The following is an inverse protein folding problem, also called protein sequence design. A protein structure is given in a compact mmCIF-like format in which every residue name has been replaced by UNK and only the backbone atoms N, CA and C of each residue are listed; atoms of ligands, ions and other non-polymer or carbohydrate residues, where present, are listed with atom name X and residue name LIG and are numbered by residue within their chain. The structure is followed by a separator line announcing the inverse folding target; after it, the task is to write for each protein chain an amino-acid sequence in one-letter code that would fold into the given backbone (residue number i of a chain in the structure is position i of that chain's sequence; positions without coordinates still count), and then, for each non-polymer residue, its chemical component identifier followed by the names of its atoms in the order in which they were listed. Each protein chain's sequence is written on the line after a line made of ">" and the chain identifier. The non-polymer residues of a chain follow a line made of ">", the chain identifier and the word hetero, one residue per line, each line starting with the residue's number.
data_IF_964692518636
#
_entry.id   IF_964692518636
#
_cell.length_a   1.000
_cell.length_b   1.000
_cell.length_c   1.000
_cell.angle_alpha   90.00
_cell.angle_beta   90.00
_cell.angle_gamma   90.00
#
_symmetry.space_group_name_H-M   'P 1'
#
loop_
_entity.id
_entity.type
_entity.pdbx_description
1 polymer ?
#
# COMPACT_ATOMS: atom_id res chain seq x y z
N UNK A 1 -35.06 1.89 70.08
CA UNK A 1 -34.90 2.39 68.39
C UNK A 1 -33.71 3.61 68.59
N UNK A 2 -32.13 3.08 68.36
CA UNK A 2 -31.18 4.07 68.01
C UNK A 2 -30.59 3.75 66.99
N UNK A 3 -30.45 4.69 65.96
CA UNK A 3 -30.05 4.31 64.35
C UNK A 3 -28.60 4.51 64.76
N UNK A 4 -27.70 3.85 64.45
CA UNK A 4 -26.40 3.94 64.62
C UNK A 4 -25.86 4.92 63.15
N UNK A 5 -25.18 5.84 63.53
CA UNK A 5 -25.24 6.78 62.39
C UNK A 5 -23.55 5.99 61.51
N UNK A 6 -24.09 5.73 60.40
CA UNK A 6 -22.34 5.24 59.57
C UNK A 6 -21.76 6.86 59.44
N UNK A 7 -20.43 6.52 59.99
CA UNK A 7 -19.51 7.78 59.78
C UNK A 7 -18.73 7.60 57.80
N UNK A 8 -19.57 8.40 57.60
CA UNK A 8 -18.83 8.61 55.80
C UNK A 8 -17.02 8.15 56.43
N UNK A 9 -16.51 7.58 55.80
CA UNK A 9 -15.20 7.19 55.66
C UNK A 9 -14.87 8.22 54.07
N UNK A 10 -13.86 9.45 54.72
CA UNK A 10 -13.32 9.81 53.96
C UNK A 10 -12.36 9.25 53.46
N UNK A 11 -12.11 9.19 51.61
CA UNK A 11 -11.36 8.72 51.17
C UNK A 11 -9.89 9.16 51.41
N UNK A 12 -8.89 8.10 52.32
CA UNK A 12 -7.61 8.68 52.14
C UNK A 12 -6.80 9.19 51.38
N UNK A 13 -6.23 10.55 51.47
CA UNK A 13 -5.88 11.53 50.67
C UNK A 13 -4.61 11.28 50.67
N UNK A 14 -4.15 9.53 50.41
CA UNK A 14 -2.75 8.85 50.64
C UNK A 14 -2.99 8.27 49.35
N UNK A 15 -4.01 8.20 48.36
CA UNK A 15 -4.39 7.53 47.27
C UNK A 15 -4.06 8.24 45.88
N UNK A 16 -4.58 9.12 46.28
CA UNK A 16 -4.25 10.57 45.07
C UNK A 16 -3.09 10.97 45.21
N UNK A 17 -2.27 10.93 46.45
CA UNK A 17 -1.08 11.56 46.60
C UNK A 17 -0.62 10.73 45.78
N UNK A 18 -0.30 9.12 45.43
CA UNK A 18 0.38 8.36 45.15
C UNK A 18 -0.11 7.79 43.54
N UNK A 19 -1.08 8.33 42.87
CA UNK A 19 -1.21 8.28 41.85
C UNK A 19 -0.53 9.36 40.98
N UNK A 20 -0.83 10.69 41.65
CA UNK A 20 -0.31 12.01 41.21
C UNK A 20 1.52 11.52 41.51
N UNK A 21 2.10 11.61 42.16
CA UNK A 21 3.26 10.73 41.78
C UNK A 21 3.85 10.03 41.10
N UNK A 22 3.07 8.80 41.10
CA UNK A 22 3.06 7.73 40.04
C UNK A 22 3.37 8.42 38.23
N UNK A 23 2.35 9.27 38.61
CA UNK A 23 1.92 10.45 36.71
C UNK A 23 3.47 11.04 36.75
N UNK A 24 3.89 11.62 37.69
CA UNK A 24 4.81 12.33 37.84
C UNK A 24 6.22 11.64 37.64
N UNK A 25 6.17 10.39 38.27
CA UNK A 25 7.47 9.97 38.08
C UNK A 25 7.47 9.27 36.54
N UNK A 26 6.19 9.01 36.35
CA UNK A 26 6.21 8.56 34.21
C UNK A 26 6.81 9.48 33.49
N UNK A 27 6.35 10.93 33.93
CA UNK A 27 7.01 12.58 33.37
C UNK A 27 7.92 12.81 33.17
N UNK A 28 8.48 12.37 34.87
CA UNK A 28 10.42 12.12 34.67
C UNK A 28 10.66 11.15 34.39
N UNK A 29 10.36 9.88 34.33
CA UNK A 29 10.92 8.96 32.99
C UNK A 29 11.00 9.18 31.78
N UNK A 30 9.85 9.91 31.40
CA UNK A 30 9.76 10.45 29.71
C UNK A 30 10.97 11.61 30.01
N UNK A 31 10.91 12.69 30.62
CA UNK A 31 12.05 13.37 30.66
C UNK A 31 13.73 13.10 30.96
N UNK A 32 13.68 11.87 31.32
CA UNK A 32 15.11 11.31 31.68
C UNK A 32 15.64 10.75 30.49
N UNK A 33 14.44 10.11 29.50
CA UNK A 33 15.33 9.82 28.14
C UNK A 33 15.73 10.74 27.15
N UNK A 34 15.56 12.41 27.86
CA UNK A 34 16.28 12.69 26.66
C UNK A 34 17.71 13.87 27.25
N UNK A 35 17.86 13.63 28.55
CA UNK A 35 19.13 14.20 29.26
C UNK A 35 19.85 12.92 30.15
N UNK A 36 20.44 12.64 28.75
CA UNK A 36 22.02 11.62 29.43
C UNK A 36 22.85 12.48 29.03
N UNK A 37 24.00 13.07 29.95
CA UNK A 37 25.13 13.64 29.62
C UNK A 37 24.71 15.17 29.04
N UNK A 38 23.71 15.79 29.14
CA UNK A 38 23.85 17.30 28.66
C UNK A 38 23.43 17.62 27.54
N UNK A 39 23.52 16.63 26.29
CA UNK A 39 22.86 16.78 25.01
C UNK A 39 21.83 16.20 25.08
N UNK A 40 21.36 17.14 24.01
CA UNK A 40 19.82 16.54 23.49
C UNK A 40 19.77 15.57 22.99
N UNK A 41 19.11 13.76 23.51
CA UNK A 41 19.10 12.79 22.68
C UNK A 41 18.22 13.12 21.29
N UNK A 42 18.96 12.83 20.25
CA UNK A 42 18.52 13.33 18.83
C UNK A 42 16.97 12.35 18.71
N UNK A 43 15.58 12.73 18.39
CA UNK A 43 14.91 11.67 18.03
C UNK A 43 15.30 10.76 17.04
N UNK A 44 14.85 9.72 17.71
CA UNK A 44 14.76 8.24 16.40
C UNK A 44 14.42 8.83 14.93
N UNK A 45 15.50 8.73 13.95
CA UNK A 45 15.06 8.83 12.85
C UNK A 45 15.12 7.59 11.72
N UNK A 46 14.25 6.81 11.32
CA UNK A 46 14.18 5.73 10.20
C UNK A 46 15.43 6.33 8.78
N UNK A 47 15.81 5.08 8.55
CA UNK A 47 16.72 4.89 7.23
C UNK A 47 15.68 5.39 6.40
N UNK A 48 16.10 6.14 5.12
CA UNK A 48 15.32 6.22 4.07
C UNK A 48 15.02 4.48 3.12
N UNK A 49 13.88 4.81 3.12
CA UNK A 49 13.21 3.55 2.69
C UNK A 49 12.80 2.36 4.01
N UNK A 50 13.19 2.81 4.88
CA UNK A 50 12.51 1.64 5.76
C UNK A 50 11.40 1.45 6.45
N UNK A 51 11.10 2.58 6.17
CA UNK A 51 9.31 3.12 6.65
C UNK A 51 8.81 2.82 5.28
N UNK A 52 9.22 3.02 4.04
CA UNK A 52 8.26 2.40 2.64
C UNK A 52 8.52 1.07 2.75
N UNK A 53 9.40 0.36 3.04
CA UNK A 53 9.31 -1.20 3.36
C UNK A 53 8.19 -1.29 4.37
N UNK A 54 7.99 -1.18 5.36
CA UNK A 54 6.87 -1.03 6.49
C UNK A 54 5.54 -0.69 6.12
N UNK A 55 5.26 -0.37 5.04
CA UNK A 55 3.85 0.49 4.07
C UNK A 55 3.71 -0.45 3.10
N UNK A 56 4.54 -0.73 2.73
CA UNK A 56 4.24 -1.86 1.43
C UNK A 56 4.01 -3.47 1.76
N UNK A 57 4.56 -3.63 3.25
CA UNK A 57 4.50 -4.77 3.79
C UNK A 57 3.36 -4.82 4.58
N UNK A 58 2.72 -3.55 4.54
CA UNK A 58 1.45 -3.81 5.97
C UNK A 58 0.06 -3.35 4.72
N UNK A 59 0.29 -2.91 3.37
CA UNK A 59 -0.83 -2.80 2.87
C UNK A 59 -0.84 -4.13 1.74
N UNK A 60 0.39 -4.80 1.42
CA UNK A 60 0.21 -5.99 1.16
C UNK A 60 -0.28 -7.35 1.89
N UNK A 61 -0.01 -7.14 3.59
CA UNK A 61 -0.79 -8.10 4.13
C UNK A 61 -2.32 -7.64 5.02
N UNK A 62 -1.98 -6.39 4.65
CA UNK A 62 -3.75 -6.22 4.99
C UNK A 62 -4.61 -5.66 4.10
N UNK A 63 -5.13 -6.52 2.94
CA UNK A 63 -6.22 -6.06 2.11
C UNK A 63 -7.59 -5.49 2.89
N UNK A 64 -7.76 -5.85 3.86
CA UNK A 64 -8.57 -5.42 4.95
C UNK A 64 -9.07 -3.75 4.76
N UNK A 65 -7.68 -2.70 5.05
CA UNK A 65 -7.73 -1.54 5.03
C UNK A 65 -7.75 -0.95 3.56
N UNK A 66 -9.06 -0.17 3.37
CA UNK A 66 -8.67 0.80 1.95
C UNK A 66 -7.66 1.92 2.72
N UNK A 67 -7.15 2.40 1.37
CA UNK A 67 -6.12 3.40 1.42
C UNK A 67 -6.84 4.73 0.75
N UNK A 68 -8.33 4.27 0.10
CA UNK A 68 -8.72 5.85 -0.24
C UNK A 68 -9.98 6.22 0.82
N UNK A 69 -9.83 7.14 1.63
CA UNK A 69 -11.24 7.77 2.30
C UNK A 69 -12.62 7.60 1.94
N UNK A 70 -13.68 7.11 2.13
CA UNK A 70 -14.49 7.12 2.00
C UNK A 70 -15.41 8.69 1.60
N UNK A 71 -15.73 9.24 2.69
CA UNK A 71 -16.03 10.71 1.93
C UNK A 71 -15.39 11.37 1.00
N UNK A 72 -14.30 11.74 0.61
CA UNK A 72 -14.24 12.14 -0.36
C UNK A 72 -14.52 11.29 -1.82
N UNK A 73 -14.03 9.82 -1.50
CA UNK A 73 -14.40 8.95 -3.02
C UNK A 73 -15.45 9.07 -2.89
N UNK A 74 -16.83 8.98 -1.88
CA UNK A 74 -17.80 9.37 -2.41
C UNK A 74 -18.42 10.74 -2.99
N UNK A 75 -18.05 12.06 -2.73
CA UNK A 75 -18.22 12.84 -3.44
C UNK A 75 -17.66 12.73 -4.87
N UNK A 76 -16.62 12.48 -5.43
CA UNK A 76 -16.16 12.32 -6.60
C UNK A 76 -17.06 11.16 -7.21
N UNK A 77 -17.62 10.26 -7.13
CA UNK A 77 -18.41 9.68 -7.50
C UNK A 77 -19.84 10.34 -7.69
N UNK A 78 -20.34 10.68 -6.74
CA UNK A 78 -21.38 12.07 -6.92
C UNK A 78 -21.24 12.77 -7.97
N UNK A 79 -20.03 13.75 -8.28
CA UNK A 79 -19.94 15.22 -9.12
C UNK A 79 -19.91 14.12 -10.50
N UNK A 80 -18.88 12.87 -10.80
CA UNK A 80 -18.97 11.93 -11.77
C UNK A 80 -20.29 11.84 -12.86
N UNK A 81 -21.27 11.18 -12.02
CA UNK A 81 -22.76 11.13 -11.95
C UNK A 81 -23.43 12.59 -12.43
N UNK A 82 -23.23 13.09 -11.63
CA UNK A 82 -23.89 14.32 -12.08
C UNK A 82 -23.20 14.89 -13.44
N UNK A 83 -22.33 14.77 -13.72
CA UNK A 83 -22.33 15.30 -15.22
C UNK A 83 -22.47 14.72 -16.42
N UNK A 84 -22.62 13.29 -16.08
CA UNK A 84 -23.51 11.87 -16.72
C UNK A 84 -24.90 12.41 -16.91
N UNK A 85 -25.36 13.13 -16.47
CA UNK A 85 -26.83 13.73 -16.64
C UNK A 85 -27.63 13.15 -15.10
N UNK A 86 -27.30 12.50 -14.33
CA UNK A 86 -28.24 10.96 -13.50
C UNK A 86 -28.25 11.95 -12.39
N UNK A 87 -29.15 13.25 -12.17
CA UNK A 87 -28.99 13.58 -10.76
C UNK A 87 -29.87 12.74 -10.33
N UNK A 88 -30.93 12.48 -10.27
CA UNK A 88 -31.62 11.67 -9.76
C UNK A 88 -31.58 10.25 -8.73
N UNK A 89 -30.34 9.84 -9.67
CA UNK A 89 -29.73 8.46 -8.88
C UNK A 89 -29.47 8.15 -7.69
N UNK A 90 -30.10 7.67 -6.71
CA UNK A 90 -29.39 6.89 -5.34
C UNK A 90 -28.42 5.85 -5.13
N UNK A 91 -27.24 6.33 -5.03
CA UNK A 91 -26.25 5.02 -4.91
C UNK A 91 -26.40 4.35 -3.45
N UNK A 92 -26.31 3.31 -3.32
CA UNK A 92 -25.95 2.36 -2.42
C UNK A 92 -24.65 2.70 -1.75
N UNK A 93 -24.65 2.51 -0.41
CA UNK A 93 -23.56 2.18 0.41
C UNK A 93 -22.34 1.47 -0.11
N UNK A 94 -23.12 -0.02 -0.42
CA UNK A 94 -22.42 -1.23 -0.60
C UNK A 94 -21.65 -0.99 -2.01
N UNK A 95 -22.61 -0.20 -2.87
CA UNK A 95 -22.19 0.16 -4.15
C UNK A 95 -20.60 0.80 -4.20
N UNK A 96 -20.63 1.84 -3.62
CA UNK A 96 -19.90 2.82 -3.27
C UNK A 96 -18.28 2.18 -2.69
N UNK A 97 -18.86 1.58 -1.80
CA UNK A 97 -17.19 0.71 -0.99
C UNK A 97 -16.87 -0.45 -2.24
N UNK A 98 -17.86 -1.29 -3.37
CA UNK A 98 -17.11 -1.99 -3.96
C UNK A 98 -16.28 -1.20 -5.22
N UNK A 99 -17.34 0.11 -5.36
CA UNK A 99 -16.26 0.65 -6.65
C UNK A 99 -15.05 1.36 -6.13
N UNK A 100 -14.89 1.56 -4.75
CA UNK A 100 -13.74 1.75 -4.04
C UNK A 100 -12.73 1.10 -4.14
N UNK A 101 -13.52 -0.23 -3.71
CA UNK A 101 -11.92 -1.48 -3.52
C UNK A 101 -11.86 -2.08 -5.21
N UNK A 102 -12.18 -1.83 -6.37
CA UNK A 102 -12.50 -1.70 -7.68
C UNK A 102 -11.40 -0.79 -7.97
N UNK A 103 -11.19 0.33 -7.58
CA UNK A 103 -10.61 1.78 -8.04
C UNK A 103 -9.15 1.31 -6.94
N UNK A 104 -8.97 1.09 -5.85
CA UNK A 104 -7.84 0.28 -5.26
C UNK A 104 -7.22 -0.27 -5.75
N UNK A 105 -7.44 -1.46 -6.40
CA UNK A 105 -7.19 -2.56 -7.26
C UNK A 105 -6.56 -2.46 -8.66
N UNK A 106 -7.51 -1.86 -9.31
CA UNK A 106 -6.87 -1.46 -10.59
C UNK A 106 -5.64 -0.23 -10.29
N UNK A 107 -5.41 0.55 -9.35
CA UNK A 107 -4.88 0.95 -8.74
C UNK A 107 -3.36 0.09 -8.69
N UNK A 108 -3.55 -0.44 -8.05
CA UNK A 108 -2.60 -1.22 -7.22
C UNK A 108 -1.54 -2.24 -8.47
N UNK A 109 -2.85 -2.59 -9.54
CA UNK A 109 -1.91 -3.06 -10.51
C UNK A 109 -1.32 -2.23 -11.42
N UNK A 110 -2.00 -1.27 -11.53
CA UNK A 110 -1.19 0.30 -12.65
C UNK A 110 0.42 0.30 -11.89
N UNK A 111 0.48 0.46 -10.43
CA UNK A 111 1.57 0.76 -9.49
C UNK A 111 2.60 -0.66 -9.76
N UNK A 112 2.08 -2.10 -9.81
CA UNK A 112 2.83 -3.16 -10.08
C UNK A 112 3.39 -3.31 -10.89
N UNK A 113 2.83 -3.03 -12.69
CA UNK A 113 3.45 -2.97 -13.83
C UNK A 113 4.22 -1.46 -14.07
N UNK A 114 4.19 -0.83 -13.27
CA UNK A 114 4.71 0.82 -13.18
C UNK A 114 6.30 0.58 -12.43
N UNK A 115 5.99 -0.41 -11.56
CA UNK A 115 7.06 -0.93 -10.90
C UNK A 115 8.33 -1.86 -11.69
N UNK A 116 7.79 -2.52 -12.46
CA UNK A 116 8.45 -3.59 -13.57
C UNK A 116 9.37 -2.63 -14.41
N UNK A 117 8.19 -1.40 -14.73
CA UNK A 117 9.15 -0.72 -16.02
C UNK A 117 10.03 0.08 -15.52
N UNK A 118 10.00 0.89 -14.28
CA UNK A 118 11.26 1.49 -13.49
C UNK A 118 12.14 0.36 -13.20
N UNK A 119 11.87 -0.50 -12.78
CA UNK A 119 12.94 -1.88 -12.58
C UNK A 119 13.67 -2.09 -13.78
N UNK A 120 13.15 -1.97 -14.42
CA UNK A 120 13.54 -2.19 -16.80
C UNK A 120 14.38 -1.27 -16.69
N UNK A 121 14.06 -0.14 -16.02
CA UNK A 121 15.07 1.30 -16.57
C UNK A 121 16.43 1.32 -15.66
N UNK A 122 16.63 0.53 -14.57
CA UNK A 122 17.22 0.25 -13.68
C UNK A 122 17.23 1.75 -12.43
N UNK A 123 15.60 1.90 -12.15
CA UNK A 123 15.33 3.14 -11.23
C UNK A 123 14.20 2.51 -10.16
N UNK A 124 14.49 3.03 -9.26
CA UNK A 124 13.50 1.88 -8.30
C UNK A 124 12.54 3.21 -7.65
N UNK A 125 12.69 4.67 -8.69
CA UNK A 125 11.39 5.90 -8.33
C UNK A 125 10.62 5.50 -9.30
N UNK A 126 8.88 5.06 -9.38
CA UNK A 126 8.16 4.87 -10.23
C UNK A 126 7.60 6.23 -11.49
N UNK A 127 8.36 6.73 -12.39
CA UNK A 127 7.82 8.03 -13.09
C UNK A 127 6.06 7.79 -13.71
N UNK A 128 6.00 9.37 -14.24
CA UNK A 128 4.49 8.93 -14.77
C UNK A 128 4.46 8.49 -16.45
N UNK A 129 5.85 8.44 -16.67
CA UNK A 129 6.11 7.54 -18.07
C UNK A 129 5.62 5.67 -17.53
N UNK A 130 6.03 5.37 -16.58
CA UNK A 130 5.97 4.23 -16.09
C UNK A 130 4.70 3.97 -16.17
N UNK A 131 3.97 4.70 -15.08
CA UNK A 131 2.73 4.77 -15.18
C UNK A 131 1.88 4.61 -16.31
N UNK A 132 2.10 5.38 -17.31
CA UNK A 132 1.28 5.22 -18.83
C UNK A 132 1.70 4.08 -19.92
N UNK A 133 2.87 3.62 -19.36
CA UNK A 133 3.27 2.37 -19.70
C UNK A 133 2.29 1.44 -19.07
N UNK A 134 2.27 1.22 -17.64
CA UNK A 134 1.17 0.75 -17.14
C UNK A 134 -0.04 0.14 -17.55
N UNK A 135 -0.47 1.22 -17.38
CA UNK A 135 -2.06 1.82 -17.83
C UNK A 135 -2.19 1.43 -19.45
N UNK A 136 -1.55 1.68 -20.27
CA UNK A 136 -1.76 1.14 -21.41
C UNK A 136 -0.96 -0.54 -21.95
N UNK A 137 -0.56 -0.98 -20.86
CA UNK A 137 -0.50 -2.72 -21.01
C UNK A 137 -2.20 -3.07 -20.36
N UNK A 138 -2.21 -2.56 -19.30
CA UNK A 138 -3.40 -3.19 -18.66
C UNK A 138 -4.71 -2.79 -19.67
N UNK A 139 -4.35 -1.81 -20.59
CA UNK A 139 -5.99 -1.53 -21.49
C UNK A 139 -5.42 -2.58 -22.69
N UNK A 140 -4.89 -3.30 -22.73
CA UNK A 140 -4.65 -3.83 -23.85
C UNK A 140 -3.66 -3.02 -25.02
N UNK A 141 -3.86 -2.00 -25.01
CA UNK A 141 -3.21 -0.95 -26.12
C UNK A 141 -1.58 -1.13 -26.70
N UNK A 142 -0.64 -1.84 -25.17
CA UNK A 142 0.59 -2.02 -25.58
C UNK A 142 0.82 -3.60 -25.69
N UNK A 143 0.95 -4.29 -26.64
CA UNK A 143 1.69 -5.52 -26.92
C UNK A 143 3.31 -5.74 -26.01
N UNK A 144 3.29 -6.08 -25.21
CA UNK A 144 4.81 -6.43 -25.09
C UNK A 144 5.22 -7.83 -24.68
N UNK A 145 5.73 -8.43 -25.13
CA UNK A 145 6.03 -9.81 -25.16
C UNK A 145 6.84 -10.21 -23.62
N UNK A 146 6.17 -10.57 -22.39
CA UNK A 146 6.54 -10.64 -21.54
C UNK A 146 7.73 -12.30 -21.70
N UNK A 147 8.53 -12.37 -21.67
CA UNK A 147 9.49 -13.50 -21.85
C UNK A 147 10.29 -13.26 -20.83
N UNK A 148 9.38 -14.41 -19.94
CA UNK A 148 10.26 -15.12 -18.50
C UNK A 148 11.76 -15.56 -18.91
N UNK A 149 12.66 -15.07 -19.07
CA UNK A 149 13.89 -15.28 -18.68
C UNK A 149 14.24 -14.97 -17.37
N UNK A 150 14.78 -16.49 -16.80
CA UNK A 150 15.16 -16.56 -15.41
C UNK A 150 14.48 -15.87 -14.15
N UNK A 151 13.16 -15.89 -14.27
CA UNK A 151 12.29 -15.16 -13.21
C UNK A 151 12.28 -13.61 -12.59
N UNK A 152 12.96 -13.07 -13.85
CA UNK A 152 12.99 -11.76 -14.09
C UNK A 152 11.89 -10.75 -15.19
N UNK A 153 10.83 -10.12 -14.69
CA UNK A 153 9.98 -9.47 -15.89
C UNK A 153 11.03 -8.59 -17.12
N UNK A 154 11.33 -9.40 -18.32
CA UNK A 154 12.55 -8.10 -18.74
C UNK A 154 11.18 -7.79 -20.10
N UNK A 155 10.69 -6.39 -19.90
CA UNK A 155 9.73 -5.87 -21.27
C UNK A 155 11.17 -5.87 -22.49
N UNK A 156 10.78 -6.76 -23.64
CA UNK A 156 11.50 -6.34 -24.55
C UNK A 156 10.78 -5.94 -25.88
N UNK A 157 10.71 -4.79 -26.84
CA UNK A 157 10.09 -4.45 -27.85
C UNK A 157 10.20 -5.49 -28.99
N UNK A 158 9.13 -5.80 -29.36
CA UNK A 158 8.68 -6.60 -30.70
C UNK A 158 10.19 -6.67 -31.33
N UNK A 159 10.47 -5.93 -32.04
CA UNK A 159 11.52 -5.67 -32.86
C UNK A 159 13.06 -6.14 -32.79
N UNK A 160 13.12 -6.85 -31.66
CA UNK A 160 14.76 -7.77 -31.12
C UNK A 160 14.26 -9.20 -31.17
N UNK A 161 13.15 -9.91 -31.34
CA UNK A 161 12.83 -11.62 -31.89
C UNK A 161 12.91 -11.79 -33.28
N UNK A 162 12.70 -10.78 -34.11
CA UNK A 162 13.07 -11.78 -35.58
C UNK A 162 14.54 -11.75 -36.32
N UNK A 163 15.79 -11.81 -35.00
CA UNK A 163 17.16 -12.00 -35.54
C UNK A 163 17.37 -13.68 -34.60
N UNK A 164 16.34 -14.42 -34.11
CA UNK A 164 16.24 -15.21 -33.26
C UNK A 164 15.43 -16.71 -34.01
N UNK A 165 14.77 -16.55 -34.76
CA UNK A 165 14.72 -17.40 -35.59
C UNK A 165 15.05 -17.89 -36.38
N UNK A 166 15.78 -17.15 -37.47
CA UNK A 166 16.52 -17.54 -38.76
C UNK A 166 17.81 -18.80 -38.22
N UNK A 167 18.26 -19.12 -37.26
CA UNK A 167 19.48 -19.98 -36.39
C UNK A 167 19.04 -21.34 -36.52
N UNK A 168 17.59 -21.88 -36.65
CA UNK A 168 17.73 -23.11 -36.24
C UNK A 168 17.37 -23.51 -37.99
N UNK A 169 18.91 -24.14 -38.02
CA UNK A 169 18.48 -25.17 -39.25
C UNK A 169 17.32 -26.51 -39.04
N UNK A 170 16.87 -26.83 -39.93
CA UNK A 170 15.76 -28.12 -40.20
C UNK A 170 16.63 -29.34 -40.13
N UNK A 171 16.91 -29.85 -39.09
CA UNK A 171 17.76 -31.12 -38.20
C UNK A 171 16.30 -32.37 -38.90
N UNK A 172 16.72 -33.19 -39.77
CA UNK A 172 16.02 -34.14 -40.51
C UNK A 172 15.51 -35.05 -39.25
N UNK A 173 14.22 -35.09 -39.52
CA UNK A 173 13.67 -36.33 -38.37
C UNK A 173 12.58 -37.40 -39.39
N UNK A 174 13.05 -38.51 -39.82
CA UNK A 174 13.06 -39.69 -40.39
C UNK A 174 11.75 -39.94 -39.68
N UNK A 175 10.41 -40.70 -40.23
CA UNK A 175 9.35 -41.04 -39.64
C UNK A 175 9.68 -42.64 -39.78
N UNK A 176 9.46 -43.32 -38.42
CA UNK A 176 9.29 -45.03 -39.17
C UNK A 176 7.96 -45.22 -39.55
N UNK A 177 8.10 -45.79 -40.75
CA UNK A 177 6.90 -46.52 -40.96
C UNK A 177 6.32 -47.65 -40.36
N UNK A 178 4.90 -47.81 -40.05
CA UNK A 178 3.85 -48.84 -39.28
C UNK A 178 3.62 -49.64 -40.59
N UNK A 179 3.79 -51.06 -39.52
CA UNK A 179 3.11 -52.02 -40.89
C UNK A 179 2.02 -52.83 -40.43
#
# INVERSE_FOLDING_TARGET
>A
MTRIKKTLQHPNATSVVSAERAAKLLQDAKAANTIADGKIRKPHRWKSGTVAMRQMRGEMRGVSKHALAYAPFRRLVTEILHDMGNYTMRISKQAIEALREETENFVRECFFSGNVFALNRGVTTVDPLDFRLGTNWLNGSMQVDLHRQDGIMAVLPMHSLAKRHSSIKPGNASLPEAK
#
